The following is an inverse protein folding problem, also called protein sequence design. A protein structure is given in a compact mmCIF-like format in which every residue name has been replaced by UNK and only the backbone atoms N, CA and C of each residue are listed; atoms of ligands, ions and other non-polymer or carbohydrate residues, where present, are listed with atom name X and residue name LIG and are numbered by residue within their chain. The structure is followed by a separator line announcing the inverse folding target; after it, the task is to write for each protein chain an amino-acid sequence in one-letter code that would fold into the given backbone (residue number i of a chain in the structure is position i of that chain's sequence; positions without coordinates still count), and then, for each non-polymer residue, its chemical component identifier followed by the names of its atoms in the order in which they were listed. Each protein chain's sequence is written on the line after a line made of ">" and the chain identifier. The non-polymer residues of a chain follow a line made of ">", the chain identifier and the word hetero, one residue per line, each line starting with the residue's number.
data_IF_182300324851
#
_entry.id   IF_182300324851
#
_cell.length_a   1.000
_cell.length_b   1.000
_cell.length_c   1.000
_cell.angle_alpha   90.00
_cell.angle_beta   90.00
_cell.angle_gamma   90.00
#
_symmetry.space_group_name_H-M   'P 1'
#
loop_
_entity.id
_entity.type
_entity.pdbx_description
1 polymer ?
#
# COMPACT_ATOMS: atom_id res chain seq x y z
N UNK A 1 8.48 -12.12 -14.87
CA UNK A 1 8.54 -11.11 -14.74
C UNK A 1 7.26 -10.99 -14.92
N UNK A 2 6.08 -11.01 -15.76
CA UNK A 2 4.59 -10.99 -15.42
C UNK A 2 4.03 -11.18 -14.12
N UNK A 3 4.51 -12.82 -13.86
CA UNK A 3 4.31 -13.43 -12.82
C UNK A 3 4.47 -12.70 -11.45
N UNK A 4 5.71 -11.67 -12.19
CA UNK A 4 6.19 -10.41 -10.86
C UNK A 4 5.44 -9.27 -10.50
N UNK A 5 4.52 -8.81 -11.72
CA UNK A 5 3.72 -7.62 -11.50
C UNK A 5 4.51 -6.58 -12.60
N UNK A 6 5.30 -6.65 -13.15
CA UNK A 6 5.68 -6.13 -13.89
C UNK A 6 4.73 -5.77 -15.61
N UNK A 7 5.25 -4.82 -15.75
CA UNK A 7 4.34 -4.02 -17.23
C UNK A 7 5.67 -4.69 -18.12
N UNK A 8 5.03 -4.82 -19.79
CA UNK A 8 5.97 -5.42 -20.52
C UNK A 8 7.15 -4.55 -20.50
N UNK A 9 6.96 -3.15 -20.37
CA UNK A 9 8.00 -1.72 -20.73
C UNK A 9 8.70 -2.18 -19.48
N UNK A 10 8.31 -2.36 -18.16
CA UNK A 10 9.32 -2.77 -17.03
C UNK A 10 9.97 -3.84 -16.99
N UNK A 11 9.62 -4.93 -17.25
CA UNK A 11 10.34 -6.18 -18.03
C UNK A 11 10.93 -6.04 -18.84
N UNK A 12 10.93 -5.40 -20.00
CA UNK A 12 12.04 -5.11 -20.76
C UNK A 12 12.92 -4.18 -20.03
N UNK A 13 13.09 -3.28 -19.17
CA UNK A 13 14.17 -2.57 -19.05
C UNK A 13 14.71 -3.31 -17.68
N UNK A 14 13.99 -4.26 -17.02
CA UNK A 14 15.18 -4.86 -16.16
C UNK A 14 15.68 -5.87 -16.76
N UNK A 15 15.23 -6.55 -18.01
CA UNK A 15 16.04 -7.51 -19.28
C UNK A 15 17.36 -6.76 -19.19
N UNK A 16 16.93 -5.25 -19.38
CA UNK A 16 18.21 -4.56 -20.26
C UNK A 16 19.53 -4.45 -19.15
N UNK A 17 18.66 -4.13 -17.97
CA UNK A 17 19.50 -4.18 -16.91
C UNK A 17 20.14 -5.00 -16.34
N UNK A 18 19.66 -6.26 -16.45
CA UNK A 18 20.60 -7.45 -16.08
C UNK A 18 21.50 -8.22 -17.26
N UNK A 19 21.06 -7.56 -19.02
CA UNK A 19 22.25 -7.98 -19.15
C UNK A 19 23.74 -7.00 -19.19
N UNK A 20 23.77 -6.24 -18.51
CA UNK A 20 24.55 -4.91 -17.78
C UNK A 20 25.28 -5.21 -16.83
N UNK A 21 25.09 -6.76 -16.01
CA UNK A 21 25.36 -6.69 -15.27
C UNK A 21 24.25 -5.75 -13.62
N UNK A 22 23.53 -5.29 -14.53
CA UNK A 22 22.95 -4.00 -13.34
C UNK A 22 21.88 -4.69 -12.87
N UNK A 23 21.95 -5.34 -11.94
CA UNK A 23 20.84 -6.09 -10.50
C UNK A 23 20.25 -4.89 -10.03
N UNK A 24 20.43 -3.73 -9.58
CA UNK A 24 19.94 -2.95 -8.42
C UNK A 24 18.49 -2.35 -8.62
N UNK A 25 17.99 -1.90 -10.19
CA UNK A 25 16.40 -1.93 -10.15
C UNK A 25 15.69 -2.97 -9.82
N UNK A 26 16.51 -4.50 -10.28
CA UNK A 26 15.41 -5.62 -10.06
C UNK A 26 15.59 -6.14 -8.07
N UNK A 27 16.39 -5.43 -7.61
CA UNK A 27 16.51 -5.64 -6.31
C UNK A 27 15.95 -4.73 -5.52
N UNK A 28 15.86 -3.67 -5.95
CA UNK A 28 15.15 -2.16 -5.27
C UNK A 28 13.50 -2.78 -5.59
N UNK A 29 13.13 -3.12 -6.52
CA UNK A 29 11.82 -3.64 -6.53
C UNK A 29 11.43 -4.86 -5.79
N UNK A 30 12.34 -5.54 -5.67
CA UNK A 30 11.80 -7.57 -4.64
C UNK A 30 11.90 -6.46 -3.90
N UNK A 31 12.97 -5.61 -2.61
CA UNK A 31 12.73 -5.74 -1.78
C UNK A 31 11.80 -4.98 -1.11
N UNK A 32 11.50 -3.55 -2.10
CA UNK A 32 10.04 -3.11 -1.97
C UNK A 32 8.37 -3.72 -2.19
N UNK A 33 8.59 -4.51 -2.86
CA UNK A 33 7.16 -5.37 -3.47
C UNK A 33 7.53 -6.32 -1.67
N UNK A 34 8.62 -7.12 -1.44
CA UNK A 34 8.80 -7.53 0.16
C UNK A 34 8.14 -6.64 1.22
N UNK A 35 8.36 -4.86 1.74
CA UNK A 35 7.83 -4.18 2.12
C UNK A 35 6.29 -4.01 2.29
N UNK A 36 5.94 -4.07 1.00
CA UNK A 36 4.02 -3.92 0.17
C UNK A 36 3.50 -4.97 0.64
N UNK A 37 4.22 -6.21 0.59
CA UNK A 37 3.50 -7.55 1.32
C UNK A 37 2.99 -7.51 2.63
N UNK A 38 4.02 -6.48 3.47
CA UNK A 38 3.54 -6.75 4.90
C UNK A 38 2.29 -5.81 5.21
N UNK A 39 1.89 -4.96 4.20
CA UNK A 39 1.21 -4.19 4.70
C UNK A 39 -0.04 -4.55 4.48
N UNK A 40 -1.39 -4.51 4.74
CA UNK A 40 -2.21 -5.13 4.96
C UNK A 40 -3.62 -4.65 3.64
N UNK A 41 -4.03 -5.75 2.97
CA UNK A 41 -4.95 -5.59 1.51
C UNK A 41 -5.88 -4.66 2.01
N UNK A 42 -6.11 -3.54 2.06
CA UNK A 42 -7.61 -3.14 2.54
C UNK A 42 -8.77 -3.52 1.55
N UNK A 43 -8.52 -4.19 0.07
CA UNK A 43 -9.66 -4.39 -0.75
C UNK A 43 -9.78 -5.58 -0.34
N UNK A 44 -9.71 -6.49 -0.01
CA UNK A 44 -10.31 -7.20 0.78
C UNK A 44 -11.99 -7.43 1.09
N UNK A 45 -12.79 -7.90 1.05
CA UNK A 45 -13.90 -7.82 1.84
C UNK A 45 -14.32 -8.41 2.71
N UNK A 46 -13.19 -9.21 3.32
CA UNK A 46 -12.78 -9.00 4.54
C UNK A 46 -11.19 -9.31 5.25
N UNK A 47 -10.81 -8.37 5.55
CA UNK A 47 -9.97 -8.19 6.07
C UNK A 47 -9.15 -9.27 6.47
N UNK A 48 -8.07 -10.24 6.09
CA UNK A 48 -7.50 -11.37 6.64
C UNK A 48 -6.45 -11.08 7.55
N UNK A 49 -5.83 -9.74 7.99
CA UNK A 49 -5.22 -9.80 8.98
C UNK A 49 -5.54 -9.75 10.67
N UNK A 50 -7.02 -9.75 10.16
CA UNK A 50 -7.79 -10.42 11.71
C UNK A 50 -7.36 -11.44 12.40
N UNK A 51 -7.65 -12.68 11.25
CA UNK A 51 -7.52 -13.99 11.36
C UNK A 51 -5.48 -14.11 11.55
N UNK A 52 -5.46 -13.83 10.96
CA UNK A 52 -3.41 -13.77 11.37
C UNK A 52 -3.38 -13.21 12.48
N UNK A 53 -3.81 -11.89 12.80
CA UNK A 53 -3.88 -11.79 14.22
C UNK A 53 -3.83 -12.20 15.34
N UNK A 54 -5.22 -13.06 15.05
CA UNK A 54 -6.13 -14.53 16.35
C UNK A 54 -5.11 -15.21 16.79
N UNK A 55 -4.40 -15.82 14.91
CA UNK A 55 -3.65 -17.08 15.10
C UNK A 55 -2.16 -16.78 15.77
N UNK A 56 -1.85 -15.63 15.43
CA UNK A 56 -0.61 -14.95 16.14
C UNK A 56 -0.86 -15.07 17.75
N UNK A 57 -2.03 -14.34 18.14
CA UNK A 57 -1.89 -14.51 19.82
C UNK A 57 -2.67 -15.63 20.43
N UNK A 58 -3.11 -17.11 19.71
CA UNK A 58 -3.35 -18.32 20.35
C UNK A 58 -2.40 -18.88 20.50
N UNK A 59 -1.10 -18.47 19.86
CA UNK A 59 0.48 -19.52 19.36
C UNK A 59 1.38 -18.82 20.88
N UNK A 60 0.76 -17.59 20.94
CA UNK A 60 1.66 -17.01 22.38
C UNK A 60 2.45 -15.85 21.52
N UNK A 61 3.08 -15.16 20.49
CA UNK A 61 3.88 -14.26 19.92
C UNK A 61 3.75 -13.06 20.90
N UNK A 62 5.40 -12.76 21.03
CA UNK A 62 5.31 -11.93 21.83
C UNK A 62 4.30 -10.27 21.61
N UNK A 63 4.40 -10.37 20.77
CA UNK A 63 4.19 -8.51 20.05
C UNK A 63 3.05 -8.76 19.57
N UNK A 64 1.97 -9.58 20.23
CA UNK A 64 0.46 -9.21 19.50
C UNK A 64 -0.60 -9.31 20.60
N UNK A 65 -1.80 -8.31 20.64
CA UNK A 65 -2.25 -8.05 21.61
C UNK A 65 -3.29 -7.89 21.48
N UNK A 66 -4.25 -9.50 21.01
CA UNK A 66 -5.13 -10.13 20.82
C UNK A 66 -6.42 -9.85 21.60
N UNK A 67 -6.73 -9.55 23.19
CA UNK A 67 -7.20 -9.19 23.88
C UNK A 67 -7.87 -7.75 23.96
N UNK A 68 -6.65 -6.48 23.22
CA UNK A 68 -7.27 -5.45 23.02
C UNK A 68 -7.99 -5.24 22.12
N UNK A 69 -7.57 -5.89 20.71
CA UNK A 69 -8.30 -6.37 19.36
C UNK A 69 -9.71 -6.22 19.50
N UNK A 70 -10.13 -7.63 20.25
CA UNK A 70 -11.45 -8.26 20.89
C UNK A 70 -12.17 -7.28 21.61
N UNK A 71 -11.48 -6.12 22.65
CA UNK A 71 -12.71 -5.62 22.99
C UNK A 71 -13.06 -4.37 21.95
N UNK A 72 -12.07 -4.19 21.41
CA UNK A 72 -12.53 -2.95 19.87
C UNK A 72 -13.95 -3.41 19.16
N UNK A 73 -12.95 -4.91 19.13
CA UNK A 73 -14.59 -5.72 17.93
C UNK A 73 -15.91 -5.64 18.57
N UNK A 74 -16.08 -6.14 20.09
CA UNK A 74 -16.87 -6.47 20.91
C UNK A 74 -17.05 -4.98 20.95
N UNK A 75 -16.64 -3.89 21.39
CA UNK A 75 -17.34 -2.05 21.08
C UNK A 75 -18.06 -1.57 19.84
N UNK A 76 -17.92 -3.02 18.76
CA UNK A 76 -18.75 -2.35 17.44
C UNK A 76 -17.68 -1.82 16.85
N UNK A 77 -16.53 -1.13 17.21
CA UNK A 77 -15.46 -0.86 16.24
C UNK A 77 -15.72 -1.24 14.67
N UNK A 78 -15.74 -0.70 13.75
CA UNK A 78 -15.95 -1.20 11.96
C UNK A 78 -14.65 -1.32 11.67
N UNK A 79 -14.40 -2.90 11.15
CA UNK A 79 -13.26 -3.34 11.13
C UNK A 79 -12.58 -3.37 9.71
N UNK A 80 -12.98 -2.20 8.78
CA UNK A 80 -12.49 -1.43 7.97
C UNK A 80 -11.75 -0.21 8.69
N UNK A 81 -12.46 0.55 9.22
CA UNK A 81 -12.07 1.56 10.36
C UNK A 81 -10.42 1.31 10.69
N UNK A 82 -10.74 -0.14 11.50
CA UNK A 82 -9.31 -0.66 12.03
C UNK A 82 -7.96 -0.96 11.01
N UNK A 83 -8.39 -1.53 9.85
CA UNK A 83 -7.28 -1.88 8.69
C UNK A 83 -7.01 -0.41 8.34
N UNK A 84 -8.01 0.84 8.04
CA UNK A 84 -7.21 1.87 7.09
C UNK A 84 -5.89 2.39 8.50
N UNK A 85 -6.13 2.17 9.72
CA UNK A 85 -5.42 2.99 10.61
C UNK A 85 -4.09 1.96 10.45
N UNK A 86 -4.31 0.66 10.64
CA UNK A 86 -3.38 -0.48 10.31
C UNK A 86 -2.74 0.07 9.08
N UNK A 87 -3.14 -0.25 8.18
CA UNK A 87 -2.53 -0.19 6.54
C UNK A 87 -1.72 1.44 6.87
N UNK A 88 -2.15 2.81 7.48
CA UNK A 88 -1.24 3.94 7.44
C UNK A 88 -0.14 3.80 8.17
N UNK A 89 -0.64 3.17 9.77
CA UNK A 89 0.86 2.95 10.17
C UNK A 89 1.85 2.26 9.98
N UNK A 90 1.92 0.35 9.07
CA UNK A 90 2.69 -0.16 8.40
C UNK A 90 2.90 0.67 7.44
N UNK A 91 2.62 1.57 6.52
CA UNK A 91 3.18 2.41 5.48
C UNK A 91 4.03 3.00 5.78
N UNK A 92 3.91 3.97 6.74
CA UNK A 92 4.73 4.89 7.70
C UNK A 92 6.06 4.12 7.90
N UNK A 93 5.64 2.70 8.39
CA UNK A 93 6.74 2.11 9.06
C UNK A 93 7.61 1.61 7.78
N UNK A 94 7.45 1.01 6.52
CA UNK A 94 7.98 0.96 5.25
C UNK A 94 8.32 2.02 4.91
N UNK A 95 7.77 2.93 5.26
CA UNK A 95 8.39 4.25 4.58
C UNK A 95 9.64 4.77 5.16
N UNK A 96 9.46 4.55 6.93
CA UNK A 96 11.04 4.80 7.64
C UNK A 96 11.97 3.89 7.66
N UNK A 97 11.67 2.17 7.63
CA UNK A 97 12.50 1.56 6.96
C UNK A 97 13.42 1.33 5.32
N UNK A 98 12.76 2.11 4.43
CA UNK A 98 13.23 2.02 3.57
C UNK A 98 14.23 3.68 3.51
N UNK A 99 13.76 4.46 3.92
CA UNK A 99 14.57 5.71 4.40
C UNK A 99 15.93 5.54 5.09
N UNK A 100 15.70 4.62 6.07
CA UNK A 100 16.67 4.08 6.59
C UNK A 100 17.39 3.23 6.34
N UNK A 101 17.13 2.50 5.33
CA UNK A 101 17.98 1.33 4.67
C UNK A 101 18.83 2.83 3.62
N UNK A 102 17.95 3.98 3.30
CA UNK A 102 19.04 4.03 2.19
C UNK A 102 19.82 5.56 2.56
N UNK A 103 19.46 5.63 3.98
CA UNK A 103 20.37 6.54 5.09
C UNK A 103 20.20 6.44 6.40
N UNK A 104 20.64 5.33 6.89
CA UNK A 104 21.01 5.06 8.63
C UNK A 104 21.37 6.18 9.64
N UNK A 105 22.07 7.11 8.87
CA UNK A 105 22.08 8.10 9.90
C UNK A 105 21.68 9.41 9.77
N UNK A 106 20.88 9.87 8.99
CA UNK A 106 19.80 10.79 8.63
C UNK A 106 19.38 11.45 10.13
N UNK A 107 18.82 10.81 11.07
CA UNK A 107 17.93 11.05 12.31
C UNK A 107 18.80 10.87 13.70
N UNK A 108 20.16 10.27 13.48
CA UNK A 108 20.95 10.13 14.81
C UNK A 108 21.93 11.54 15.35
N UNK A 109 21.43 12.76 14.44
CA UNK A 109 21.93 13.65 14.90
C UNK A 109 23.74 13.49 14.42
N UNK A 110 24.40 12.76 14.42
CA UNK A 110 25.86 12.24 14.51
C UNK A 110 26.29 12.88 13.05
N UNK A 111 26.79 14.36 12.87
CA UNK A 111 27.68 14.57 12.14
C UNK A 111 29.09 14.16 12.86
N UNK A 112 29.30 12.83 13.12
CA UNK A 112 30.48 12.25 13.67
C UNK A 112 31.22 12.09 12.56
N UNK A 113 32.01 12.81 12.54
CA UNK A 113 33.29 13.10 11.07
C UNK A 113 33.94 11.53 10.80
N UNK A 114 34.01 10.81 11.92
CA UNK A 114 34.50 9.39 11.57
C UNK A 114 33.86 8.18 11.96
N UNK A 115 32.21 8.73 11.77
CA UNK A 115 31.01 7.90 11.79
C UNK A 115 31.22 6.50 10.52
N UNK A 116 31.36 5.23 10.69
CA UNK A 116 31.04 4.39 8.89
C UNK A 116 29.52 4.58 8.43
N UNK A 117 29.28 5.08 7.44
CA UNK A 117 28.28 4.74 6.70
C UNK A 117 27.67 3.52 6.66
N UNK A 118 26.86 2.80 6.91
CA UNK A 118 26.10 2.23 6.99
C UNK A 118 25.13 2.05 5.42
N UNK A 119 25.32 0.84 4.73
CA UNK A 119 24.01 0.86 3.60
C UNK A 119 24.15 -0.42 3.30
N UNK A 120 22.93 -0.66 2.59
CA UNK A 120 22.51 -2.00 1.73
C UNK A 120 23.49 -2.22 0.54
N UNK A 121 24.07 -3.16 -0.15
CA UNK A 121 24.73 -3.42 -1.02
C UNK A 121 24.70 -4.97 -1.50
N UNK A 122 24.71 -4.87 -2.94
CA UNK A 122 24.49 -6.73 -3.12
C UNK A 122 26.21 -6.83 -3.83
N UNK A 123 25.97 -8.02 -4.31
CA UNK A 123 27.21 -8.26 -4.68
C UNK A 123 26.95 -9.44 -5.79
N UNK A 124 27.61 -9.11 -7.31
CA UNK A 124 27.28 -9.71 -8.50
C UNK A 124 28.91 -10.87 -8.43
N UNK A 125 29.27 -11.90 -7.91
CA UNK A 125 30.33 -12.57 -8.32
C UNK A 125 31.32 -11.57 -6.90
N UNK A 126 32.62 -12.23 -6.78
CA UNK A 126 33.26 -11.79 -6.22
C UNK A 126 33.91 -10.41 -6.78
N UNK A 127 32.82 -9.46 -6.81
CA UNK A 127 33.25 -8.24 -7.46
C UNK A 127 33.16 -7.12 -5.97
N UNK A 128 33.12 -5.68 -6.72
CA UNK A 128 32.74 -4.63 -5.30
C UNK A 128 30.99 -4.59 -5.18
N UNK A 129 30.97 -4.17 -3.98
CA UNK A 129 29.40 -3.90 -3.60
C UNK A 129 28.56 -2.84 -4.95
N UNK A 130 27.66 -3.38 -5.06
CA UNK A 130 26.86 -2.68 -6.20
C UNK A 130 25.50 -2.09 -4.99
N UNK A 131 24.62 -0.78 -5.28
CA UNK A 131 23.32 -0.57 -4.58
C UNK A 131 22.56 -0.46 -5.22
N UNK A 132 21.16 -0.59 -4.67
CA UNK A 132 20.01 -1.25 -5.47
C UNK A 132 19.52 -0.07 -6.02
N UNK A 133 19.93 1.92 -5.37
CA UNK A 133 19.49 2.77 -5.16
C UNK A 133 18.87 3.40 -4.70
N UNK A 134 17.83 4.31 -4.22
CA UNK A 134 16.83 4.99 -3.49
C UNK A 134 15.58 3.99 -3.32
N UNK A 135 15.60 3.23 -2.58
CA UNK A 135 14.64 2.62 -2.11
C UNK A 135 13.24 3.79 -1.58
N UNK A 136 13.55 4.59 -0.82
CA UNK A 136 12.74 5.75 0.03
C UNK A 136 12.09 6.03 -1.44
N UNK A 137 12.50 7.22 -2.24
CA UNK A 137 12.09 7.57 -3.56
C UNK A 137 11.21 6.87 -4.48
N UNK A 138 11.40 5.57 -4.10
CA UNK A 138 10.73 4.32 -4.90
C UNK A 138 9.64 3.85 -4.71
N UNK A 139 9.14 3.99 -3.13
CA UNK A 139 8.41 3.34 -2.44
C UNK A 139 7.19 3.99 -3.17
N UNK A 140 6.64 4.89 -2.96
CA UNK A 140 5.52 5.62 -3.24
C UNK A 140 4.74 5.02 -4.66
N UNK A 141 5.67 4.88 -4.89
CA UNK A 141 5.56 4.74 -7.04
C UNK A 141 5.38 3.09 -6.95
N UNK A 142 5.26 1.93 -5.82
CA UNK A 142 5.09 1.27 -6.04
C UNK A 142 4.10 0.34 -4.97
N UNK A 143 3.19 1.73 -4.55
CA UNK A 143 2.28 1.04 -3.80
C UNK A 143 1.10 0.16 -4.52
N UNK A 144 0.96 -0.94 -4.50
CA UNK A 144 0.24 -1.71 -4.89
C UNK A 144 -1.34 -0.92 -4.68
N UNK A 145 -1.97 -0.60 -4.39
CA UNK A 145 -3.32 0.38 -4.67
C UNK A 145 -3.48 1.10 -5.35
N UNK A 146 -1.95 1.80 -5.66
CA UNK A 146 -1.64 2.50 -6.74
C UNK A 146 -2.00 4.46 -6.18
N UNK A 147 -2.14 4.01 -5.14
CA UNK A 147 -2.40 5.27 -4.49
C UNK A 147 -0.99 6.14 -3.56
N UNK A 148 0.27 5.75 -4.15
CA UNK A 148 1.33 6.30 -3.93
C UNK A 148 1.48 6.80 -1.90
N UNK A 149 1.10 5.75 -1.29
CA UNK A 149 1.04 5.48 0.20
C UNK A 149 0.11 5.94 0.94
N UNK A 150 -1.32 6.89 0.14
CA UNK A 150 -2.19 7.33 0.60
C UNK A 150 -3.33 6.65 1.18
N UNK A 151 -4.07 7.09 2.24
CA UNK A 151 -5.06 6.39 3.09
C UNK A 151 -6.48 6.28 1.47
N UNK A 152 -7.17 5.53 1.45
CA UNK A 152 -8.95 5.39 0.62
C UNK A 152 -9.18 6.38 1.72
N UNK A 153 -10.16 7.30 0.43
CA UNK A 153 -10.88 8.11 0.96
C UNK A 153 -12.16 7.57 1.57
N UNK A 154 -12.90 8.30 2.86
CA UNK A 154 -14.51 7.25 2.51
C UNK A 154 -15.30 6.98 1.01
N UNK A 155 -15.26 7.59 0.16
CA UNK A 155 -16.06 7.72 -0.97
C UNK A 155 -15.73 5.98 -1.16
N UNK A 156 -14.49 5.70 -1.55
CA UNK A 156 -13.50 5.07 -1.95
C UNK A 156 -14.07 3.61 -1.35
N UNK A 157 -13.80 3.35 0.07
CA UNK A 157 -14.15 2.81 1.32
C UNK A 157 -15.70 2.18 0.93
N UNK A 158 -16.72 3.30 1.03
CA UNK A 158 -18.32 2.69 0.88
C UNK A 158 -18.43 2.22 -0.26
N UNK A 159 -17.74 2.76 -1.48
CA UNK A 159 -17.73 1.90 -3.05
C UNK A 159 -17.30 0.72 -2.95
N UNK A 160 -16.49 0.46 -1.79
CA UNK A 160 -15.88 -1.10 -2.12
C UNK A 160 -16.66 -1.87 -1.30
N UNK A 161 -17.35 -1.40 -0.30
CA UNK A 161 -18.72 -2.23 0.51
C UNK A 161 -20.00 -2.13 -0.37
N UNK A 162 -20.01 -1.81 -1.56
CA UNK A 162 -21.20 -1.86 -2.62
C UNK A 162 -21.05 -3.68 -3.20
N UNK A 163 -22.20 -3.82 -3.91
CA UNK A 163 -22.32 -4.86 -4.44
C UNK A 163 -21.48 -4.90 -5.89
N UNK A 164 -21.02 -5.95 -6.15
CA UNK A 164 -20.06 -6.23 -7.07
C UNK A 164 -20.69 -5.41 -8.67
N UNK A 165 -22.25 -6.07 -9.18
CA UNK A 165 -23.04 -5.20 -9.70
C UNK A 165 -23.34 -3.60 -9.87
N UNK A 166 -23.42 -3.31 -8.92
CA UNK A 166 -23.70 -1.66 -8.48
C UNK A 166 -21.97 -1.26 -8.55
N UNK A 167 -20.99 -1.72 -7.88
CA UNK A 167 -19.49 -1.28 -8.68
C UNK A 167 -19.46 -0.82 -10.12
N UNK A 168 -19.54 -2.31 -10.60
CA UNK A 168 -19.23 -2.09 -12.31
C UNK A 168 -20.30 -1.08 -12.87
N UNK A 169 -21.53 -0.83 -12.79
CA UNK A 169 -22.69 0.00 -12.94
C UNK A 169 -22.04 1.40 -11.94
N UNK A 170 -21.35 1.92 -11.55
CA UNK A 170 -20.82 3.41 -11.11
C UNK A 170 -19.90 3.52 -11.77
N UNK A 171 -18.71 2.46 -12.24
CA UNK A 171 -17.41 2.30 -12.77
C UNK A 171 -17.89 2.88 -14.53
N UNK A 172 -19.13 2.49 -14.67
CA UNK A 172 -19.70 2.91 -16.18
C UNK A 172 -19.95 4.02 -16.41
N UNK A 173 -20.86 4.15 -15.79
CA UNK A 173 -21.16 5.49 -15.35
C UNK A 173 -20.28 6.88 -15.32
N UNK A 174 -18.90 6.30 -14.13
CA UNK A 174 -17.85 7.03 -14.33
C UNK A 174 -16.80 7.51 -15.23
N UNK A 175 -17.41 6.90 -16.40
CA UNK A 175 -16.35 6.57 -17.27
C UNK A 175 -17.10 7.48 -18.67
N UNK A 176 -18.22 7.53 -18.19
CA UNK A 176 -18.73 8.06 -19.23
C UNK A 176 -19.12 9.49 -18.78
N UNK A 177 -18.65 9.82 -17.80
CA UNK A 177 -18.95 11.31 -17.20
C UNK A 177 -20.26 11.45 -16.73
N UNK A 178 -21.31 10.77 -16.62
CA UNK A 178 -22.66 10.93 -15.83
C UNK A 178 -22.63 10.80 -14.52
N UNK A 179 -22.26 12.04 -14.21
CA UNK A 179 -22.05 12.64 -13.03
C UNK A 179 -23.47 12.52 -12.51
N UNK A 180 -25.01 13.05 -12.68
CA UNK A 180 -25.82 13.20 -12.32
C UNK A 180 -26.54 12.03 -12.07
N UNK A 181 -26.66 10.93 -13.07
CA UNK A 181 -27.13 9.89 -12.83
C UNK A 181 -26.30 8.58 -12.07
N UNK A 182 -24.81 9.03 -12.06
CA UNK A 182 -24.02 8.32 -11.13
C UNK A 182 -24.20 8.79 -9.48
N UNK A 183 -24.39 10.09 -9.32
CA UNK A 183 -24.74 10.75 -8.07
C UNK A 183 -26.29 9.92 -7.60
N UNK A 184 -27.33 10.10 -8.04
CA UNK A 184 -28.83 9.40 -8.03
C UNK A 184 -28.69 7.86 -7.83
N UNK A 185 -27.91 7.19 -8.24
CA UNK A 185 -27.17 5.78 -8.18
C UNK A 185 -26.94 5.44 -6.55
N UNK A 186 -25.66 6.60 -6.57
CA UNK A 186 -24.95 6.38 -5.36
C UNK A 186 -25.85 6.76 -3.79
N UNK A 187 -26.50 7.86 -4.40
CA UNK A 187 -27.56 8.21 -3.10
C UNK A 187 -28.32 7.01 -2.69
N UNK A 188 -29.23 6.80 -3.77
CA UNK A 188 -29.89 5.51 -3.51
C UNK A 188 -29.16 4.03 -2.49
N UNK A 189 -27.80 4.12 -2.85
CA UNK A 189 -27.12 2.87 -2.37
C UNK A 189 -26.33 3.03 -1.05
N UNK A 190 -25.93 4.79 -0.56
CA UNK A 190 -25.41 5.25 0.25
C UNK A 190 -26.55 6.06 0.98
N UNK A 191 -27.29 6.24 0.71
CA UNK A 191 -27.71 7.87 1.17
C UNK A 191 -27.21 9.40 1.15
N UNK A 192 -28.00 10.31 1.97
CA UNK A 192 -27.22 11.92 2.00
C UNK A 192 -27.94 12.43 0.82
N UNK A 193 -27.66 13.90 1.11
CA UNK A 193 -28.26 14.67 -0.08
C UNK A 193 -27.58 14.78 -1.29
N UNK A 194 -28.46 15.31 -2.39
CA UNK A 194 -27.14 14.50 -3.94
C UNK A 194 -26.55 15.71 -4.10
N UNK A 195 -26.32 17.04 -3.68
CA UNK A 195 -25.36 17.39 -3.89
C UNK A 195 -23.81 16.88 -3.38
N UNK A 196 -23.80 16.73 -1.87
CA UNK A 196 -22.84 15.97 -1.37
C UNK A 196 -22.36 14.36 -2.16
N UNK A 197 -23.76 13.43 -2.78
CA UNK A 197 -23.57 12.46 -3.62
C UNK A 197 -22.26 12.62 -5.04
N UNK A 198 -22.96 13.96 -5.47
CA UNK A 198 -22.53 14.53 -6.94
C UNK A 198 -20.69 14.70 -6.58
N UNK A 199 -20.77 15.50 -5.45
CA UNK A 199 -18.77 15.71 -5.16
C UNK A 199 -18.55 14.43 -4.82
N UNK A 200 -18.79 13.34 -3.69
CA UNK A 200 -18.21 12.27 -3.38
C UNK A 200 -18.19 11.15 -4.92
N UNK A 201 -19.12 11.67 -5.88
CA UNK A 201 -18.56 10.70 -7.45
C UNK A 201 -17.78 11.66 -7.92
N UNK A 202 -17.64 12.72 -8.12
CA UNK A 202 -16.07 13.00 -8.82
C UNK A 202 -14.76 12.83 -8.17
N UNK A 203 -14.97 13.21 -6.68
CA UNK A 203 -13.85 12.33 -6.41
C UNK A 203 -13.59 11.19 -6.22
N UNK A 204 -14.25 10.37 -6.05
CA UNK A 204 -14.18 8.58 -6.49
C UNK A 204 -13.29 8.71 -7.85
N UNK A 205 -14.12 8.97 -8.97
CA UNK A 205 -13.54 9.65 -10.02
C UNK A 205 -11.99 9.82 -10.55
N UNK A 206 -11.15 10.46 -9.45
CA UNK A 206 -10.08 10.46 -9.59
C UNK A 206 -9.12 9.72 -8.81
N UNK A 207 -10.18 8.60 -8.21
CA UNK A 207 -8.97 7.43 -7.39
C UNK A 207 -9.52 5.90 -8.07
N UNK A 208 -10.38 6.07 -9.11
CA UNK A 208 -10.61 4.57 -9.78
C UNK A 208 -9.93 4.81 -11.43
#
# INVERSE_FOLDING_TARGET
>A
MQELGYSDSQAHALAQAAQREDHGPLLRHLLLRGLWSDVVDESQPQPQWLERWRDLGESGFPFINSPALQRLLDAGVDVHDLTDVVRSAQVLTIYNVAQLIDDPCRDLGYDVEDAPDLQLAYLADAGAPQRPGSLHDALEELDPAGRHGQPRSLELRRFGALPAALQEEIRGLLAQKAWSQTAVLWQRAVGGELAHCLAAMQSLARQL
#
